data_IF_343360950691
#
_entry.id   IF_343360950691
#
_cell.length_a   1.000
_cell.length_b   1.000
_cell.length_c   1.000
_cell.angle_alpha   90.00
_cell.angle_beta   90.00
_cell.angle_gamma   90.00
#
_symmetry.space_group_name_H-M   'P 1'
#
loop_
_entity.id
_entity.type
_entity.pdbx_description
1 polymer ?
#
# COMPACT_ATOMS: atom_id res chain seq x y z
N UNK A 1 -29.27 -48.33 -18.64
CA UNK A 1 -30.29 -48.40 -17.49
C UNK A 1 -30.36 -46.41 -17.19
N UNK A 2 -31.92 -46.40 -17.26
CA UNK A 2 -32.38 -44.70 -17.37
C UNK A 2 -32.38 -44.49 -15.70
N UNK A 3 -32.00 -43.17 -15.30
CA UNK A 3 -32.33 -42.46 -14.46
C UNK A 3 -31.32 -40.91 -14.53
N UNK A 4 -31.63 -40.28 -15.22
CA UNK A 4 -31.48 -38.50 -14.64
C UNK A 4 -32.27 -37.80 -15.56
N UNK A 5 -33.46 -37.61 -15.17
CA UNK A 5 -33.95 -36.89 -16.26
C UNK A 5 -34.53 -35.33 -15.19
N UNK A 6 -34.05 -34.25 -15.54
CA UNK A 6 -34.82 -32.71 -15.45
C UNK A 6 -34.50 -32.36 -14.06
N UNK A 7 -33.30 -31.63 -13.78
CA UNK A 7 -33.65 -30.36 -12.81
C UNK A 7 -33.32 -28.59 -13.39
N UNK A 8 -34.65 -28.70 -13.10
CA UNK A 8 -35.20 -27.20 -14.39
C UNK A 8 -33.81 -26.32 -14.04
N UNK A 9 -33.15 -25.43 -14.55
CA UNK A 9 -32.92 -24.60 -15.09
C UNK A 9 -33.64 -22.77 -14.87
N UNK A 10 -34.02 -23.00 -13.73
CA UNK A 10 -34.42 -21.65 -12.98
C UNK A 10 -34.74 -21.16 -12.02
N UNK A 11 -33.93 -20.45 -11.76
CA UNK A 11 -34.14 -19.43 -10.44
C UNK A 11 -32.46 -19.70 -9.93
N UNK A 12 -31.48 -19.14 -10.02
CA UNK A 12 -30.76 -18.02 -9.34
C UNK A 12 -30.13 -17.13 -10.08
N UNK A 13 -30.91 -15.83 -10.48
CA UNK A 13 -31.07 -14.28 -10.04
C UNK A 13 -31.05 -14.22 -8.48
N UNK A 14 -30.53 -14.72 -8.13
CA UNK A 14 -30.43 -13.74 -6.53
C UNK A 14 -29.06 -13.03 -6.78
N UNK A 15 -29.46 -11.65 -6.86
CA UNK A 15 -28.52 -10.48 -6.82
C UNK A 15 -27.69 -10.11 -5.72
N UNK A 16 -26.37 -10.58 -5.51
CA UNK A 16 -25.32 -10.20 -4.81
C UNK A 16 -25.46 -8.43 -4.22
N UNK A 17 -26.10 -8.59 -3.22
CA UNK A 17 -25.39 -7.27 -2.62
C UNK A 17 -24.89 -6.37 -3.06
N UNK A 18 -24.82 -5.07 -3.98
CA UNK A 18 -23.31 -4.59 -4.40
C UNK A 18 -22.53 -3.97 -3.23
N UNK A 19 -23.29 -3.54 -2.08
CA UNK A 19 -22.72 -2.80 -0.55
C UNK A 19 -22.15 -4.07 0.21
N UNK A 20 -21.13 -4.13 0.30
CA UNK A 20 -20.60 -4.43 1.27
C UNK A 20 -20.32 -3.15 2.49
N UNK A 21 -20.92 -3.84 3.42
CA UNK A 21 -21.49 -2.98 5.03
C UNK A 21 -19.99 -2.71 5.47
N UNK A 22 -19.79 -1.38 5.27
CA UNK A 22 -19.45 -1.22 6.46
C UNK A 22 -19.97 -0.33 7.42
N UNK A 23 -20.05 -1.55 8.43
CA UNK A 23 -20.35 -0.75 9.76
C UNK A 23 -19.99 0.49 9.81
N UNK A 24 -20.64 1.73 10.26
CA UNK A 24 -20.54 2.64 10.94
C UNK A 24 -19.82 2.36 12.39
N UNK A 25 -19.44 2.88 13.11
CA UNK A 25 -19.03 2.45 14.48
C UNK A 25 -20.32 3.23 14.95
N UNK A 26 -20.55 2.09 16.13
CA UNK A 26 -21.95 2.10 17.18
C UNK A 26 -21.14 2.79 18.37
N UNK A 27 -22.11 3.44 19.07
CA UNK A 27 -22.02 3.31 20.40
C UNK A 27 -22.19 2.33 20.93
N UNK A 28 -21.97 2.15 22.55
CA UNK A 28 -22.05 0.69 23.25
C UNK A 28 -23.52 -0.03 23.44
N UNK A 29 -24.44 0.61 22.60
CA UNK A 29 -25.90 0.73 22.36
C UNK A 29 -26.31 0.29 20.96
N UNK A 30 -25.60 0.22 20.11
CA UNK A 30 -25.76 -0.40 18.38
C UNK A 30 -26.53 0.73 17.73
N UNK A 31 -26.24 2.12 18.24
CA UNK A 31 -26.75 3.36 17.45
C UNK A 31 -26.09 4.07 16.74
N UNK A 32 -26.26 4.84 15.40
CA UNK A 32 -25.06 5.61 15.13
C UNK A 32 -24.85 6.86 15.76
N UNK A 33 -23.58 7.26 16.01
CA UNK A 33 -23.23 8.57 16.21
C UNK A 33 -23.63 9.95 15.53
N UNK A 34 -24.02 10.52 16.16
CA UNK A 34 -24.65 11.51 15.44
C UNK A 34 -23.79 12.80 15.70
N UNK A 35 -22.75 12.68 14.50
CA UNK A 35 -22.13 14.22 14.56
C UNK A 35 -22.65 15.51 14.67
N UNK A 36 -22.16 16.40 15.43
CA UNK A 36 -22.73 17.86 15.55
C UNK A 36 -21.92 18.82 14.71
N UNK A 37 -22.24 19.54 13.47
CA UNK A 37 -21.42 20.27 13.23
C UNK A 37 -21.48 21.72 13.95
N UNK A 38 -19.87 21.68 14.81
CA UNK A 38 -19.80 22.53 15.36
C UNK A 38 -19.13 24.24 14.30
N UNK A 39 -19.92 25.43 14.67
CA UNK A 39 -19.31 26.43 14.01
C UNK A 39 -17.87 26.63 14.08
N UNK A 40 -17.21 26.83 13.31
CA UNK A 40 -15.72 27.43 13.23
C UNK A 40 -15.07 28.24 14.23
N UNK A 41 -14.63 28.27 15.02
CA UNK A 41 -13.29 28.96 15.89
C UNK A 41 -12.39 28.28 15.55
N UNK A 42 -11.33 28.29 15.06
CA UNK A 42 -10.11 27.01 14.75
C UNK A 42 -9.66 26.85 16.22
N UNK A 43 -9.17 26.43 16.87
CA UNK A 43 -9.01 26.06 18.31
C UNK A 43 -7.24 26.67 17.77
N UNK A 44 -7.18 27.05 19.57
CA UNK A 44 -5.91 27.38 20.07
C UNK A 44 -4.77 26.84 20.12
N UNK A 45 -3.91 27.17 18.93
CA UNK A 45 -3.31 26.51 18.80
C UNK A 45 -3.16 26.20 17.17
N UNK A 46 -4.04 26.46 15.93
CA UNK A 46 -3.93 26.53 14.84
C UNK A 46 -2.72 26.89 13.88
N UNK A 47 -1.91 25.83 13.44
CA UNK A 47 -1.17 26.54 12.35
C UNK A 47 -1.39 26.42 10.87
N UNK A 48 -0.78 27.52 9.84
CA UNK A 48 -0.60 27.50 8.88
C UNK A 48 0.02 26.74 8.36
N UNK A 49 0.08 26.19 7.12
CA UNK A 49 0.91 24.96 6.64
C UNK A 49 0.62 24.95 4.74
N UNK A 50 1.16 24.36 4.32
CA UNK A 50 0.85 23.92 2.89
C UNK A 50 0.75 22.07 2.71
N UNK A 51 -0.22 21.95 1.95
CA UNK A 51 -0.08 20.78 1.08
C UNK A 51 -0.90 20.54 -0.13
N UNK A 52 -1.21 19.50 -1.14
CA UNK A 52 -1.44 18.73 -1.82
C UNK A 52 -2.61 18.11 -1.87
N UNK A 53 -3.89 19.03 -2.51
CA UNK A 53 -5.21 18.73 -2.37
C UNK A 53 -5.90 18.51 -3.76
N UNK A 54 -6.88 16.65 -3.40
CA UNK A 54 -7.55 16.69 -4.34
C UNK A 54 -9.04 17.28 -4.05
N UNK A 55 -8.85 18.23 -4.74
CA UNK A 55 -10.21 18.73 -4.85
C UNK A 55 -11.24 17.73 -5.66
N UNK A 56 -11.23 17.66 -6.94
CA UNK A 56 -12.58 16.39 -7.50
C UNK A 56 -11.25 15.36 -8.06
N UNK A 57 -12.20 13.93 -7.96
CA UNK A 57 -11.47 13.30 -9.09
C UNK A 57 -10.95 13.93 -10.62
N UNK A 58 -9.69 13.43 -11.11
CA UNK A 58 -10.03 13.47 -12.78
C UNK A 58 -8.96 14.91 -12.78
N UNK A 59 -8.82 15.68 -11.39
CA UNK A 59 -8.23 16.84 -11.61
C UNK A 59 -6.79 16.94 -11.17
N UNK A 60 -5.78 17.59 -11.07
CA UNK A 60 -4.42 17.63 -10.76
C UNK A 60 -4.75 17.79 -9.16
N UNK A 61 -3.76 17.40 -8.73
CA UNK A 61 -3.50 18.10 -7.59
C UNK A 61 -3.19 19.39 -7.30
N UNK A 62 -3.86 19.85 -6.28
CA UNK A 62 -3.88 21.76 -6.03
C UNK A 62 -3.05 21.81 -4.87
N UNK A 63 -1.43 22.68 -4.89
CA UNK A 63 -0.78 22.73 -3.71
C UNK A 63 -1.16 23.96 -3.21
N UNK A 64 -1.82 24.58 -1.84
CA UNK A 64 -2.46 25.03 -1.28
C UNK A 64 -2.23 25.95 0.19
N UNK A 65 -1.83 26.80 0.51
CA UNK A 65 -2.11 26.80 2.21
C UNK A 65 -3.52 25.85 3.17
N UNK A 66 -3.25 25.32 4.07
CA UNK A 66 -4.33 24.77 4.73
C UNK A 66 -4.20 25.12 6.16
N UNK A 67 -5.06 25.28 7.18
CA UNK A 67 -4.89 25.48 8.47
C UNK A 67 -5.24 23.78 9.17
N UNK A 68 -4.08 23.40 10.23
CA UNK A 68 -3.96 22.81 10.48
C UNK A 68 -4.24 22.76 12.23
N UNK A 69 -5.03 22.52 13.16
CA UNK A 69 -4.90 22.18 13.96
C UNK A 69 -4.34 20.87 15.01
N UNK A 70 -4.56 21.52 16.41
CA UNK A 70 -3.09 20.82 17.19
C UNK A 70 -3.68 19.49 17.48
N UNK A 71 -2.58 18.59 17.64
CA UNK A 71 -2.58 17.29 18.20
C UNK A 71 -3.40 16.76 19.22
N UNK A 72 -5.04 15.88 19.08
CA UNK A 72 -5.32 15.66 20.20
C UNK A 72 -5.02 14.35 20.73
N UNK A 73 -6.19 14.31 21.53
CA UNK A 73 -6.06 12.79 22.99
C UNK A 73 -5.29 11.80 21.45
N UNK A 74 -4.21 11.22 22.00
CA UNK A 74 -3.37 10.03 20.88
C UNK A 74 -2.79 10.50 19.90
N UNK A 75 -2.39 11.83 19.47
CA UNK A 75 -1.91 12.08 18.03
C UNK A 75 -1.17 12.97 18.46
N UNK A 76 0.09 13.17 17.36
CA UNK A 76 1.18 13.71 17.37
C UNK A 76 1.04 14.79 15.62
N UNK A 77 1.96 15.74 16.00
CA UNK A 77 2.07 16.94 15.12
C UNK A 77 3.70 16.01 14.16
N UNK A 78 3.59 15.65 13.42
CA UNK A 78 5.03 15.72 12.59
C UNK A 78 5.12 16.30 11.32
N UNK A 79 6.54 17.33 11.62
CA UNK A 79 6.97 18.06 10.57
C UNK A 79 7.62 16.86 9.71
N UNK A 80 6.98 16.80 8.54
CA UNK A 80 7.43 15.63 7.20
C UNK A 80 8.70 16.12 6.58
N UNK A 81 9.65 15.16 6.01
CA UNK A 81 10.72 15.36 5.72
C UNK A 81 10.74 14.71 4.28
N UNK A 82 10.53 13.91 3.67
CA UNK A 82 9.82 13.33 3.20
C UNK A 82 8.45 12.20 2.56
N UNK A 83 8.00 12.39 1.58
CA UNK A 83 6.45 11.36 1.18
C UNK A 83 7.31 10.60 -0.16
N UNK A 84 6.82 9.07 -0.25
CA UNK A 84 6.66 8.28 -1.40
C UNK A 84 5.71 8.76 -1.83
N UNK A 85 5.58 8.48 -3.24
CA UNK A 85 4.91 8.71 -4.36
C UNK A 85 4.66 7.19 -4.81
N UNK A 86 2.62 6.85 -4.37
CA UNK A 86 2.15 5.60 -4.76
C UNK A 86 1.05 5.63 -5.57
N UNK A 87 0.77 4.30 -6.42
CA UNK A 87 -0.44 4.37 -7.63
C UNK A 87 -1.65 4.45 -6.40
N UNK A 88 -1.50 4.07 -5.61
CA UNK A 88 -2.92 4.29 -4.16
C UNK A 88 -3.38 5.61 -4.39
N UNK A 89 -2.87 6.54 -4.47
CA UNK A 89 -2.64 7.98 -4.96
C UNK A 89 -3.21 8.33 -6.12
N UNK A 90 -2.68 7.84 -7.18
CA UNK A 90 -3.18 7.83 -8.27
C UNK A 90 -4.70 7.45 -8.35
N UNK A 91 -5.10 6.18 -8.01
CA UNK A 91 -6.16 5.38 -8.15
C UNK A 91 -7.47 6.45 -7.57
N UNK A 92 -7.47 7.58 -6.83
CA UNK A 92 -7.68 8.28 -5.90
C UNK A 92 -8.01 9.42 -6.99
N UNK A 93 -6.96 9.76 -7.96
CA UNK A 93 -6.92 10.93 -9.28
C UNK A 93 -8.08 10.16 -9.80
N UNK A 94 -8.05 8.75 -10.78
CA UNK A 94 -8.44 8.33 -11.28
C UNK A 94 -9.88 7.95 -11.13
N UNK A 95 -10.28 7.77 -10.06
CA UNK A 95 -11.79 7.42 -9.45
C UNK A 95 -11.86 5.67 -9.54
N UNK A 96 -10.86 5.18 -9.88
CA UNK A 96 -10.54 3.50 -9.05
C UNK A 96 -10.97 3.33 -7.87
N UNK A 97 -10.72 3.81 -7.23
CA UNK A 97 -10.44 3.90 -5.50
C UNK A 97 -11.10 5.11 -5.06
N UNK A 98 -12.58 5.12 -5.32
CA UNK A 98 -13.39 6.02 -4.60
C UNK A 98 -13.14 6.74 -3.26
N UNK A 99 -13.24 7.91 -2.70
CA UNK A 99 -12.88 8.26 -0.88
C UNK A 99 -13.60 9.53 -0.85
N UNK A 100 -13.26 9.95 0.12
CA UNK A 100 -14.11 11.15 0.32
C UNK A 100 -13.04 12.47 -0.06
N UNK A 101 -13.91 13.12 -0.91
CA UNK A 101 -13.03 14.72 -1.22
C UNK A 101 -13.81 15.67 -0.40
N UNK A 102 -12.92 17.19 -0.59
CA UNK A 102 -11.53 17.17 -0.84
C UNK A 102 -10.36 16.20 0.14
N UNK A 103 -9.82 16.13 -0.58
CA UNK A 103 -8.53 15.20 0.45
C UNK A 103 -7.09 15.49 0.03
N UNK A 104 -6.53 15.76 1.42
CA UNK A 104 -5.04 15.40 1.06
C UNK A 104 -4.26 13.91 0.79
N UNK A 105 -3.58 13.92 0.02
CA UNK A 105 -2.95 12.51 -0.62
C UNK A 105 -1.78 12.69 0.18
N UNK A 106 -1.39 11.05 -0.43
CA UNK A 106 -0.39 10.83 0.88
C UNK A 106 -0.09 9.86 1.79
N UNK A 107 0.35 8.78 1.65
CA UNK A 107 0.39 7.84 2.79
C UNK A 107 1.72 6.82 2.98
N UNK A 108 2.85 7.69 2.46
CA UNK A 108 3.90 6.98 2.92
C UNK A 108 5.37 8.15 3.69
N UNK A 109 4.96 8.54 4.46
CA UNK A 109 5.82 9.56 5.01
C UNK A 109 6.82 8.76 5.83
N UNK A 110 7.90 10.17 6.10
CA UNK A 110 8.86 10.27 7.24
C UNK A 110 9.27 11.46 7.69
N UNK A 111 9.35 11.51 9.03
CA UNK A 111 9.67 12.73 9.33
C UNK A 111 9.83 13.08 11.23
N UNK A 112 9.84 14.15 11.34
CA UNK A 112 10.08 14.11 12.90
C UNK A 112 8.98 14.89 13.76
N UNK A 113 8.83 14.35 14.84
CA UNK A 113 7.49 14.50 16.12
C UNK A 113 7.92 16.00 16.31
N UNK A 114 7.18 17.16 16.32
CA UNK A 114 7.44 18.19 16.92
C UNK A 114 6.27 18.17 18.06
N UNK A 115 5.09 17.68 18.07
CA UNK A 115 4.61 17.94 19.78
C UNK A 115 3.73 16.53 19.29
N UNK A 116 3.55 16.41 20.75
CA UNK A 116 2.57 15.15 21.30
C UNK A 116 0.92 15.41 21.89
N UNK A 117 0.52 14.90 21.37
CA UNK A 117 -1.13 15.37 21.92
C UNK A 117 -1.26 14.32 23.37
N UNK A 118 -2.38 14.80 24.32
CA UNK A 118 -2.73 14.38 25.54
C UNK A 118 -2.40 12.37 25.07
N UNK A 119 -2.05 11.85 26.07
CA UNK A 119 -2.37 10.42 26.63
C UNK A 119 -1.03 9.74 25.72
N UNK A 120 -0.27 10.10 24.08
CA UNK A 120 1.07 9.64 23.94
C UNK A 120 1.92 9.35 24.60
N UNK A 121 2.67 8.20 24.89
CA UNK A 121 3.31 7.37 25.62
C UNK A 121 5.12 6.97 25.16
N UNK A 122 4.61 7.04 23.74
CA UNK A 122 6.09 6.12 22.83
C UNK A 122 6.38 6.59 21.87
N UNK A 123 6.06 8.15 22.18
CA UNK A 123 6.76 9.18 21.26
C UNK A 123 6.70 10.54 21.77
N UNK A 124 7.92 11.42 21.66
CA UNK A 124 8.80 12.64 22.05
C UNK A 124 8.74 13.78 20.89
N UNK A 125 8.83 14.58 21.15
CA UNK A 125 9.46 15.62 20.32
C UNK A 125 10.46 15.60 19.74
N UNK A 126 11.27 15.79 18.76
CA UNK A 126 11.76 15.17 18.26
C UNK A 126 12.45 13.61 17.97
N UNK A 127 11.37 12.94 17.84
CA UNK A 127 11.29 11.58 17.34
C UNK A 127 11.22 11.10 15.60
N UNK A 128 12.44 10.72 15.24
CA UNK A 128 12.18 10.03 13.83
C UNK A 128 11.24 9.43 13.54
N UNK A 129 10.26 9.02 12.94
CA UNK A 129 9.20 8.50 12.43
C UNK A 129 8.96 8.01 10.90
N UNK A 130 8.72 7.04 11.26
CA UNK A 130 7.68 6.42 9.57
C UNK A 130 6.44 5.81 10.08
N UNK A 131 5.38 6.54 8.97
CA UNK A 131 3.87 5.82 8.81
C UNK A 131 3.95 4.94 8.21
N UNK A 132 3.50 3.86 9.01
CA UNK A 132 2.55 3.14 8.22
C UNK A 132 1.19 3.16 7.97
N UNK A 133 0.54 3.12 6.91
CA UNK A 133 -0.47 3.31 6.57
C UNK A 133 -1.74 2.62 7.39
N UNK A 134 -1.25 1.06 7.52
CA UNK A 134 -2.65 0.55 8.33
C UNK A 134 -1.94 0.68 9.83
N UNK A 135 -2.61 1.39 10.62
CA UNK A 135 -2.29 1.82 11.99
C UNK A 135 -2.36 0.30 12.67
N UNK A 136 -1.36 0.62 13.58
CA UNK A 136 -1.19 -0.95 14.68
C UNK A 136 -1.64 -0.60 16.09
N UNK A 137 -2.88 -0.69 16.72
CA UNK A 137 -3.29 -0.01 17.96
C UNK A 137 -3.24 -1.58 18.82
N UNK A 138 -2.47 -2.42 18.63
CA UNK A 138 -1.35 -3.47 19.68
C UNK A 138 -2.54 -4.48 20.65
N UNK A 139 -4.28 -4.50 20.51
CA UNK A 139 -4.62 -4.75 21.29
C UNK A 139 -6.29 -5.50 20.54
N UNK A 140 -6.28 -4.81 19.32
CA UNK A 140 -7.29 -5.79 18.72
C UNK A 140 -7.13 -7.31 18.27
N UNK A 141 -8.13 -8.40 18.02
CA UNK A 141 -7.62 -9.76 17.78
C UNK A 141 -6.65 -9.99 16.67
N UNK A 142 -6.35 -9.19 15.81
CA UNK A 142 -5.31 -9.32 14.71
C UNK A 142 -3.85 -8.50 15.17
N UNK A 143 -3.93 -7.63 15.89
CA UNK A 143 -2.56 -7.05 16.14
C UNK A 143 -2.31 -8.37 17.37
N UNK A 144 -2.98 -8.42 18.27
CA UNK A 144 -2.48 -9.67 19.05
C UNK A 144 -2.14 -10.83 19.13
N UNK A 145 -2.36 -11.30 17.70
CA UNK A 145 -2.02 -12.26 17.07
C UNK A 145 -0.59 -12.25 15.86
N UNK A 146 -0.62 -11.00 16.26
CA UNK A 146 0.67 -10.67 14.91
C UNK A 146 0.81 -10.37 13.48
N UNK A 147 -0.71 -10.28 13.45
CA UNK A 147 -1.04 -9.35 11.91
C UNK A 147 -1.98 -8.45 12.48
N UNK A 148 -1.10 -7.34 12.81
CA UNK A 148 -1.24 -5.97 12.23
C UNK A 148 -1.89 -5.03 11.53
N UNK A 149 -1.16 -5.99 10.21
CA UNK A 149 -1.51 -5.56 9.14
C UNK A 149 -3.11 -5.87 8.97
N UNK A 150 -3.83 -6.34 9.60
CA UNK A 150 -5.08 -6.21 9.73
C UNK A 150 -6.13 -5.47 11.02
N UNK A 151 -5.22 -4.93 11.25
CA UNK A 151 -5.94 -4.19 12.79
C UNK A 151 -7.22 -3.85 12.35
N UNK A 152 -8.33 -3.72 13.42
CA UNK A 152 -9.79 -3.45 13.08
C UNK A 152 -10.19 -2.10 13.10
N UNK A 153 -8.57 -1.19 13.76
CA UNK A 153 -8.57 0.63 13.47
C UNK A 153 -8.52 0.79 12.06
N UNK A 154 -8.22 -0.02 11.50
CA UNK A 154 -7.93 -0.21 9.55
C UNK A 154 -9.52 0.13 9.11
N UNK A 155 -10.13 -0.54 9.67
CA UNK A 155 -11.44 0.23 8.96
C UNK A 155 -11.91 1.52 8.70
N UNK A 156 -11.33 2.34 9.52
CA UNK A 156 -11.57 3.99 9.62
C UNK A 156 -10.86 4.64 8.26
N UNK A 157 -9.79 3.81 7.39
CA UNK A 157 -9.02 4.14 6.76
C UNK A 157 -9.75 4.91 5.71
N UNK A 158 -10.54 4.09 4.92
CA UNK A 158 -11.41 4.77 4.01
C UNK A 158 -12.64 6.09 4.17
N UNK A 159 -12.69 6.91 5.88
CA UNK A 159 -13.74 7.79 6.00
C UNK A 159 -12.56 8.96 6.12
N UNK A 160 -11.21 8.66 5.41
CA UNK A 160 -10.86 10.40 5.29
C UNK A 160 -10.43 11.06 6.26
N UNK A 161 -10.61 10.55 7.64
CA UNK A 161 -10.89 10.73 9.18
C UNK A 161 -9.44 10.93 9.86
N UNK A 162 -9.58 11.26 10.91
CA UNK A 162 -8.67 10.59 12.62
C UNK A 162 -9.28 9.97 12.86
N UNK A 163 -8.49 8.84 13.63
CA UNK A 163 -9.54 7.58 14.00
C UNK A 163 -10.56 7.62 14.84
N UNK A 164 -10.59 8.98 15.68
CA UNK A 164 -11.98 9.37 16.64
C UNK A 164 -13.03 10.23 15.32
N UNK A 165 -12.91 10.18 13.77
CA UNK A 165 -13.89 10.91 12.93
C UNK A 165 -14.00 12.01 12.55
N UNK A 166 -12.55 12.75 13.33
CA UNK A 166 -12.59 14.37 13.64
C UNK A 166 -11.76 14.85 11.77
N UNK A 167 -11.92 15.91 11.93
CA UNK A 167 -10.82 16.67 11.17
C UNK A 167 -9.75 17.26 11.72
N UNK A 168 -8.59 17.46 11.41
CA UNK A 168 -7.36 18.42 12.12
C UNK A 168 -6.76 19.65 10.52
N UNK A 169 -7.40 18.88 9.35
CA UNK A 169 -7.16 19.78 7.91
C UNK A 169 -7.64 20.40 7.85
N UNK A 170 -8.11 21.32 7.75
CA UNK A 170 -8.88 22.69 6.76
C UNK A 170 -8.20 23.81 5.48
N UNK A 171 -9.28 23.62 4.67
CA UNK A 171 -8.53 24.50 3.36
C UNK A 171 -10.15 25.32 3.38
N UNK A 172 -10.25 26.60 2.99
CA UNK A 172 -11.57 27.22 2.11
C UNK A 172 -12.61 26.99 2.89
N UNK A 173 -12.41 27.42 4.36
CA UNK A 173 -13.98 26.86 5.33
C UNK A 173 -14.12 25.65 5.48
N UNK A 174 -13.31 24.50 4.35
CA UNK A 174 -13.86 23.02 4.85
C UNK A 174 -12.99 22.17 5.51
N UNK A 175 -13.68 21.37 5.94
CA UNK A 175 -12.65 20.26 6.83
C UNK A 175 -12.31 19.30 5.45
N UNK A 176 -10.80 18.91 5.66
CA UNK A 176 -10.20 18.23 4.39
C UNK A 176 -10.23 16.77 4.89
N UNK A 177 -9.91 15.69 3.88
CA UNK A 177 -10.11 14.22 4.05
C UNK A 177 -8.65 14.37 4.30
N UNK A 178 -8.11 13.23 4.61
CA UNK A 178 -6.73 12.77 4.86
C UNK A 178 -6.69 11.20 4.05
N UNK A 179 -5.93 11.11 3.69
CA UNK A 179 -5.57 9.86 2.79
C UNK A 179 -5.37 8.66 3.69
N UNK A 180 -6.07 7.77 4.00
CA UNK A 180 -5.66 6.52 5.16
C UNK A 180 -5.11 7.20 6.45
N UNK A 181 -6.17 8.22 7.06
CA UNK A 181 -5.87 9.00 8.07
C UNK A 181 -4.29 9.41 8.24
N UNK A 182 -3.42 9.74 7.06
CA UNK A 182 -2.01 10.35 6.96
C UNK A 182 -2.06 11.69 6.54
N UNK A 183 -2.54 11.71 5.08
CA UNK A 183 -2.53 13.08 4.31
C UNK A 183 -0.91 13.31 4.21
N UNK A 184 -0.01 12.84 3.63
CA UNK A 184 1.59 12.84 4.32
C UNK A 184 1.74 13.64 2.58
N UNK A 185 0.80 14.12 2.06
CA UNK A 185 1.27 15.31 0.56
C UNK A 185 1.13 16.85 1.31
N UNK A 186 1.90 16.76 2.00
CA UNK A 186 2.31 18.32 3.18
C UNK A 186 3.46 18.66 4.20
N UNK A 187 3.41 19.55 3.94
CA UNK A 187 4.92 19.88 5.33
C UNK A 187 4.35 19.48 6.63
N UNK A 188 3.60 19.44 7.01
CA UNK A 188 3.11 18.45 8.06
C UNK A 188 1.77 17.72 8.50
N UNK A 189 1.62 16.73 9.37
CA UNK A 189 0.32 16.34 9.14
C UNK A 189 0.13 15.89 10.80
N UNK A 190 -0.79 15.65 11.60
CA UNK A 190 -1.62 15.17 12.38
C UNK A 190 -1.75 14.11 11.98
N UNK A 191 -1.58 12.80 13.05
CA UNK A 191 -1.96 11.50 12.70
C UNK A 191 -1.68 11.01 14.09
N UNK A 192 -2.51 10.20 14.13
CA UNK A 192 -2.54 8.87 15.70
C UNK A 192 -1.36 8.57 15.27
N UNK A 193 -0.51 7.91 17.34
CA UNK A 193 0.70 7.06 17.11
C UNK A 193 0.50 5.94 17.16
N UNK A 194 -0.86 5.38 16.62
CA UNK A 194 -0.86 4.12 16.24
C UNK A 194 -0.11 3.85 14.50
N UNK A 195 -0.33 4.95 13.97
CA UNK A 195 0.35 4.63 12.54
C UNK A 195 1.77 5.25 12.27
N UNK A 196 2.26 5.26 13.92
CA UNK A 196 4.00 6.03 13.75
C UNK A 196 4.56 4.57 14.42
N UNK A 197 6.00 4.74 13.68
CA UNK A 197 6.78 3.72 13.79
C UNK A 197 8.02 4.27 14.40
N UNK A 198 8.93 4.94 15.86
CA UNK A 198 10.09 5.33 16.24
C UNK A 198 11.21 4.62 15.51
N UNK A 199 12.10 5.56 14.79
CA UNK A 199 13.38 4.68 14.15
C UNK A 199 14.52 5.80 14.50
N UNK A 200 15.41 4.58 14.04
CA UNK A 200 16.56 5.69 14.52
C UNK A 200 16.92 6.58 13.86
N UNK A 201 17.56 7.78 14.97
CA UNK A 201 17.83 9.06 13.63
C UNK A 201 18.94 8.91 12.57
N UNK A 202 19.66 8.22 12.53
CA UNK A 202 21.00 7.81 11.83
C UNK A 202 20.33 7.35 10.36
N UNK A 203 18.85 7.16 9.83
CA UNK A 203 18.53 6.46 9.20
C UNK A 203 18.24 8.04 8.31
N UNK A 204 18.14 8.44 6.93
CA UNK A 204 18.09 9.28 5.84
C UNK A 204 15.87 8.83 5.83
N UNK A 205 15.23 9.88 5.82
CA UNK A 205 14.18 10.32 6.13
C UNK A 205 13.65 9.54 4.70
N UNK A 206 14.33 10.06 3.71
CA UNK A 206 14.03 10.45 1.93
C UNK A 206 14.13 8.90 1.82
N UNK A 207 14.54 8.37 2.50
CA UNK A 207 14.80 6.50 2.23
C UNK A 207 13.85 5.77 3.23
N UNK A 208 13.52 5.89 4.50
CA UNK A 208 12.90 5.74 5.32
C UNK A 208 11.44 5.49 4.92
N UNK A 209 11.20 6.66 4.34
CA UNK A 209 9.56 6.83 3.63
C UNK A 209 9.24 5.83 3.10
N UNK A 210 9.71 5.30 2.39
CA UNK A 210 9.41 4.00 1.38
C UNK A 210 8.91 2.69 2.05
N UNK A 211 9.50 2.76 3.59
CA UNK A 211 9.46 1.33 4.20
C UNK A 211 7.66 1.43 4.94
N UNK A 212 6.82 2.94 4.73
CA UNK A 212 5.64 2.88 5.24
C UNK A 212 4.91 2.07 4.48
N UNK A 213 4.99 1.66 3.31
CA UNK A 213 3.99 1.22 2.04
C UNK A 213 4.74 -0.14 1.32
N UNK A 214 5.11 0.55 0.24
CA UNK A 214 6.30 -0.17 -0.92
C UNK A 214 6.74 -1.31 -0.59
N UNK A 215 7.94 -0.48 0.03
CA UNK A 215 9.09 -1.36 0.45
C UNK A 215 8.27 -2.71 1.38
N UNK A 216 7.36 -2.45 2.49
CA UNK A 216 7.07 -3.38 3.00
C UNK A 216 6.34 -4.49 2.71
N UNK A 217 5.36 -3.95 1.99
CA UNK A 217 4.31 -4.88 1.13
C UNK A 217 5.06 -5.60 0.08
N UNK A 218 5.86 -5.34 -0.66
CA UNK A 218 6.68 -5.95 -1.64
C UNK A 218 7.48 -7.10 -1.07
N UNK A 219 8.09 -6.61 -0.02
CA UNK A 219 9.46 -7.46 1.23
C UNK A 219 8.16 -8.87 1.58
N UNK A 220 7.41 -8.31 2.29
CA UNK A 220 6.09 -9.22 2.94
C UNK A 220 5.50 -10.19 2.17
N UNK A 221 5.13 -9.28 0.54
CA UNK A 221 4.84 -10.65 0.16
C UNK A 221 5.71 -11.43 -0.55
N UNK A 222 7.21 -11.37 -0.69
CA UNK A 222 8.00 -12.08 -0.72
C UNK A 222 7.88 -13.83 0.40
N UNK A 223 8.07 -12.43 1.82
CA UNK A 223 8.81 -13.45 3.11
C UNK A 223 7.96 -14.31 3.58
N UNK A 224 6.30 -12.85 3.72
CA UNK A 224 5.59 -13.80 4.09
C UNK A 224 3.96 -14.21 3.70
N UNK A 225 3.54 -13.82 2.79
CA UNK A 225 2.57 -14.03 2.13
C UNK A 225 2.97 -14.83 0.64
N UNK A 226 3.73 -15.39 -0.08
CA UNK A 226 4.58 -16.25 -0.39
C UNK A 226 5.23 -17.19 0.14
N UNK A 227 6.01 -17.25 1.33
CA UNK A 227 6.49 -17.80 2.06
C UNK A 227 7.92 -18.50 1.08
N UNK A 228 8.65 -17.25 0.28
CA UNK A 228 9.48 -17.94 -0.37
C UNK A 228 10.83 -18.28 0.50
N UNK A 229 11.56 -19.80 0.33
CA UNK A 229 12.32 -20.42 0.79
C UNK A 229 13.16 -20.74 -0.43
N UNK A 230 14.36 -21.34 0.58
CA UNK A 230 15.57 -21.54 -0.37
C UNK A 230 15.84 -22.26 -1.53
N UNK A 231 15.89 -22.19 -2.86
CA UNK A 231 15.76 -22.93 -3.90
C UNK A 231 14.39 -22.48 -4.68
N UNK A 232 13.18 -22.02 -4.47
CA UNK A 232 12.41 -21.90 -5.03
C UNK A 232 12.28 -20.82 -6.51
N UNK A 233 11.74 -21.35 -7.60
CA UNK A 233 11.47 -20.06 -8.69
C UNK A 233 10.42 -18.90 -8.61
N UNK A 234 10.67 -18.10 -8.52
CA UNK A 234 9.49 -16.52 -7.91
C UNK A 234 9.42 -15.95 -9.49
N UNK A 235 7.89 -15.64 -9.52
CA UNK A 235 7.91 -14.50 -10.63
C UNK A 235 6.99 -13.68 -9.99
N UNK A 236 7.49 -12.54 -10.47
CA UNK A 236 7.07 -11.24 -9.98
C UNK A 236 6.72 -10.29 -10.86
N UNK A 237 5.22 -10.28 -11.30
CA UNK A 237 4.95 -9.36 -11.77
C UNK A 237 4.60 -7.63 -11.88
N UNK A 238 5.32 -6.94 -12.59
CA UNK A 238 5.37 -5.76 -11.99
C UNK A 238 6.25 -4.89 -11.34
N UNK A 239 7.11 -4.14 -11.96
CA UNK A 239 8.35 -3.71 -10.83
C UNK A 239 8.78 -2.37 -11.23
N UNK A 240 7.06 -2.07 -10.06
CA UNK A 240 7.25 -1.05 -9.26
C UNK A 240 7.76 -0.70 -8.32
N UNK A 241 7.75 -0.01 -7.52
CA UNK A 241 8.12 0.13 -6.09
C UNK A 241 7.65 -1.32 -5.19
N UNK A 242 6.30 -1.60 -5.16
CA UNK A 242 6.07 -3.22 -4.50
C UNK A 242 6.89 -4.52 -5.60
N UNK A 243 6.98 -4.41 -6.67
CA UNK A 243 7.86 -5.13 -7.16
C UNK A 243 9.29 -5.39 -6.90
N UNK A 244 9.79 -4.21 -6.90
CA UNK A 244 11.42 -4.14 -6.63
C UNK A 244 11.75 -4.38 -5.17
N UNK A 245 10.77 -4.00 -4.58
CA UNK A 245 11.01 -5.26 -2.78
C UNK A 245 10.75 -6.42 -3.20
N UNK A 246 9.79 -6.66 -3.76
CA UNK A 246 9.16 -8.26 -3.65
C UNK A 246 10.81 -8.86 -4.47
N UNK A 247 11.40 -8.11 -5.34
CA UNK A 247 12.70 -9.18 -5.85
C UNK A 247 13.74 -9.17 -4.72
N UNK A 248 13.53 -8.20 -3.92
CA UNK A 248 14.80 -7.96 -2.93
C UNK A 248 14.62 -8.68 -1.79
N UNK A 249 13.03 -9.23 -1.45
CA UNK A 249 12.27 -10.04 -0.54
C UNK A 249 12.67 -11.56 -0.65
N UNK A 250 12.43 -12.20 -2.45
CA UNK A 250 12.57 -12.94 -2.83
C UNK A 250 13.88 -13.53 -2.72
N UNK A 251 14.91 -12.50 -3.25
CA UNK A 251 16.47 -12.73 -2.86
C UNK A 251 16.95 -12.91 -1.63
N UNK A 252 16.68 -12.05 -0.72
CA UNK A 252 16.82 -12.64 0.75
C UNK A 252 16.71 -13.67 1.37
N UNK A 253 15.62 -14.49 0.82
CA UNK A 253 14.60 -15.26 1.01
C UNK A 253 15.60 -16.78 0.63
N UNK A 254 15.94 -16.60 -0.34
CA UNK A 254 17.26 -17.86 -1.13
C UNK A 254 16.55 -18.46 -1.94
N UNK A 255 15.58 -17.60 -2.92
CA UNK A 255 15.26 -17.67 -4.33
C UNK A 255 16.43 -18.22 -5.17
N UNK A 256 15.89 -19.18 -5.80
CA UNK A 256 17.07 -19.85 -6.91
C UNK A 256 17.08 -18.93 -8.37
N UNK A 257 16.02 -19.15 -8.58
CA UNK A 257 15.28 -18.10 -9.90
C UNK A 257 14.53 -16.86 -9.65
N UNK A 258 14.75 -15.78 -10.16
CA UNK A 258 14.16 -14.60 -9.71
C UNK A 258 13.34 -14.07 -11.18
N UNK A 259 12.41 -13.98 -11.71
CA UNK A 259 11.43 -13.36 -13.11
C UNK A 259 10.98 -12.41 -12.40
N UNK A 260 11.25 -11.24 -13.55
CA UNK A 260 10.94 -10.17 -12.97
C UNK A 260 9.85 -9.54 -14.50
N UNK A 261 8.75 -9.28 -14.22
CA UNK A 261 7.87 -9.41 -15.21
C UNK A 261 7.43 -7.72 -15.63
N UNK A 262 8.03 -7.46 -16.63
CA UNK A 262 7.20 -5.98 -16.94
C UNK A 262 7.16 -5.35 -18.28
N UNK A 263 6.51 -4.68 -18.56
CA UNK A 263 6.27 -4.14 -20.15
C UNK A 263 7.57 -2.91 -20.45
N UNK A 264 7.83 -1.99 -19.34
CA UNK A 264 9.06 -0.80 -19.19
C UNK A 264 9.76 -1.23 -19.32
N UNK A 265 10.74 -0.66 -20.10
CA UNK A 265 12.64 -1.91 -20.60
C UNK A 265 12.87 -0.66 -19.36
N UNK A 266 12.92 0.38 -18.63
CA UNK A 266 13.54 0.78 -17.88
C UNK A 266 13.63 -0.04 -16.29
N UNK A 267 12.58 -0.75 -16.16
CA UNK A 267 12.22 -1.31 -14.99
C UNK A 267 13.21 -3.16 -15.19
N UNK A 268 12.78 -3.14 -16.44
CA UNK A 268 13.19 -4.39 -16.80
C UNK A 268 14.81 -4.68 -16.71
N UNK A 269 15.59 -3.46 -16.85
CA UNK A 269 16.81 -3.41 -16.81
C UNK A 269 17.29 -3.01 -15.72
N UNK A 270 16.43 -2.26 -14.73
CA UNK A 270 16.75 -1.89 -13.29
C UNK A 270 16.17 -3.09 -12.59
N UNK A 271 15.51 -4.06 -12.80
CA UNK A 271 15.54 -5.53 -12.11
C UNK A 271 16.63 -6.42 -11.71
N UNK A 272 17.66 -6.66 -12.16
CA UNK A 272 19.01 -7.43 -11.86
C UNK A 272 19.12 -6.51 -10.29
N UNK A 273 19.44 -5.09 -10.68
CA UNK A 273 19.62 -4.86 -9.07
C UNK A 273 19.18 -5.26 -7.80
N UNK A 274 17.94 -5.10 -7.98
CA UNK A 274 17.05 -5.95 -7.23
C UNK A 274 17.16 -6.99 -6.30
N UNK A 275 18.23 -7.94 -7.56
CA UNK A 275 17.62 -9.68 -7.39
C UNK A 275 17.10 -10.54 -8.50
N UNK A 276 16.49 -9.80 -9.46
CA UNK A 276 16.14 -10.72 -10.71
C UNK A 276 17.39 -11.14 -11.34
N UNK A 277 16.88 -12.60 -11.74
CA UNK A 277 18.02 -13.26 -12.98
C UNK A 277 17.37 -13.42 -13.85
N UNK A 278 16.23 -13.47 -14.16
CA UNK A 278 15.46 -13.05 -15.39
C UNK A 278 14.27 -12.15 -15.86
N UNK A 279 14.75 -11.29 -17.17
CA UNK A 279 13.49 -10.29 -17.35
C UNK A 279 12.69 -11.42 -18.51
N UNK A 280 10.98 -10.35 -18.53
CA UNK A 280 10.17 -10.45 -19.68
C UNK A 280 9.62 -9.77 -19.78
N UNK A 281 9.14 -9.37 -20.83
CA UNK A 281 8.15 -8.00 -21.01
C UNK A 281 6.66 -7.92 -20.94
N UNK A 282 6.50 -9.10 -20.63
CA UNK A 282 4.57 -9.67 -20.97
C UNK A 282 4.70 -10.98 -20.28
N UNK A 283 3.51 -11.55 -19.61
CA UNK A 283 3.49 -12.64 -18.66
C UNK A 283 3.87 -13.70 -20.13
N UNK A 284 3.05 -13.84 -21.21
CA UNK A 284 3.09 -14.54 -22.59
C UNK A 284 4.46 -15.20 -22.69
N UNK A 285 5.75 -13.77 -22.93
CA UNK A 285 7.10 -14.23 -22.80
C UNK A 285 7.74 -14.97 -22.06
N UNK A 286 6.94 -14.52 -20.29
CA UNK A 286 7.41 -15.08 -19.30
C UNK A 286 7.13 -16.70 -19.08
N UNK A 287 6.14 -16.98 -19.48
CA UNK A 287 5.43 -18.44 -19.63
C UNK A 287 6.65 -19.31 -20.65
N UNK A 288 7.17 -18.89 -21.77
CA UNK A 288 7.98 -20.12 -22.26
C UNK A 288 9.66 -19.59 -21.97
N UNK A 289 9.77 -18.72 -21.01
CA UNK A 289 11.38 -18.60 -20.37
C UNK A 289 11.21 -19.56 -19.54
N UNK A 290 9.87 -19.10 -18.24
CA UNK A 290 9.84 -20.34 -17.40
C UNK A 290 10.25 -21.21 -17.22
N UNK A 291 8.89 -21.85 -18.32
CA UNK A 291 9.21 -23.41 -18.60
C UNK A 291 10.14 -23.81 -19.08
N UNK A 292 11.15 -23.16 -19.72
CA UNK A 292 12.56 -23.85 -20.08
C UNK A 292 13.32 -23.58 -19.22
N UNK A 293 13.56 -22.53 -18.05
CA UNK A 293 14.25 -22.34 -16.99
C UNK A 293 14.24 -23.57 -15.98
N UNK A 294 12.92 -23.97 -15.48
CA UNK A 294 12.54 -24.79 -14.82
C UNK A 294 12.17 -26.23 -15.44
N UNK A 295 12.83 -26.44 -16.43
CA UNK A 295 12.37 -27.96 -17.10
C UNK A 295 10.77 -28.38 -17.24
N UNK A 296 9.72 -27.58 -17.15
CA UNK A 296 8.50 -27.34 -17.41
C UNK A 296 7.72 -27.87 -15.42
N UNK A 297 8.83 -27.23 -15.14
CA UNK A 297 8.27 -27.43 -13.45
C UNK A 297 7.01 -26.29 -13.21
N UNK A 298 7.79 -25.03 -13.81
CA UNK A 298 6.99 -23.44 -13.64
C UNK A 298 7.68 -22.75 -12.26
N UNK A 299 6.74 -21.85 -11.90
CA UNK A 299 7.00 -20.97 -10.78
C UNK A 299 6.83 -21.80 -9.26
N UNK A 300 7.39 -21.73 -8.22
CA UNK A 300 6.64 -22.05 -7.03
C UNK A 300 6.06 -20.81 -6.28
N UNK A 301 6.61 -19.54 -6.67
CA UNK A 301 5.84 -18.48 -6.08
C UNK A 301 5.68 -17.33 -7.43
N UNK A 302 4.38 -16.85 -7.55
CA UNK A 302 4.09 -15.64 -8.46
C UNK A 302 3.30 -14.59 -7.57
N UNK A 303 4.08 -13.51 -7.76
CA UNK A 303 3.50 -12.36 -6.81
C UNK A 303 3.19 -10.93 -8.32
N UNK A 304 1.55 -10.62 -8.01
CA UNK A 304 1.30 -10.27 -8.49
C UNK A 304 1.10 -8.26 -7.63
N UNK A 305 2.27 -7.53 -8.82
CA UNK A 305 2.78 -6.51 -7.84
C UNK A 305 2.86 -5.00 -9.28
N UNK A 306 1.35 -5.60 -10.07
CA UNK A 306 1.32 -4.78 -11.32
C UNK A 306 0.45 -3.52 -10.57
N UNK A 307 0.08 -2.06 -11.11
CA UNK A 307 0.42 -0.74 -10.70
C UNK A 307 -1.62 -1.49 -10.95
N UNK A 308 -2.27 -1.73 -12.29
CA UNK A 308 -3.38 -2.20 -12.34
C UNK A 308 -3.97 -3.74 -12.68
N UNK A 309 -4.26 -4.05 -12.40
CA UNK A 309 -4.74 -5.55 -12.29
C UNK A 309 -5.89 -5.95 -12.87
N UNK A 310 -6.00 -7.67 -13.59
CA UNK A 310 -7.72 -7.40 -14.20
C UNK A 310 -7.92 -8.75 -13.71
N UNK A 311 -9.35 -9.25 -13.30
CA UNK A 311 -9.25 -10.50 -13.45
C UNK A 311 -8.91 -11.55 -14.27
N UNK A 312 -9.07 -10.61 -15.53
CA UNK A 312 -8.66 -11.66 -17.03
C UNK A 312 -7.76 -11.98 -17.05
N UNK A 313 -6.58 -11.48 -16.20
CA UNK A 313 -5.29 -12.44 -16.45
C UNK A 313 -4.91 -13.51 -15.57
N UNK A 314 -5.66 -13.46 -14.10
CA UNK A 314 -5.54 -14.50 -13.39
C UNK A 314 -5.45 -15.95 -13.91
N UNK A 315 -5.88 -16.15 -15.20
CA UNK A 315 -5.77 -17.37 -15.76
C UNK A 315 -3.95 -17.95 -16.46
N UNK A 316 -3.31 -16.69 -17.27
CA UNK A 316 -2.02 -16.36 -17.20
C UNK A 316 -1.32 -16.78 -16.72
N UNK A 317 -1.59 -16.26 -15.55
CA UNK A 317 -0.86 -15.63 -14.14
C UNK A 317 -0.33 -17.18 -13.52
N UNK A 318 -2.04 -17.91 -13.45
CA UNK A 318 -2.11 -19.38 -12.76
C UNK A 318 -1.30 -19.89 -13.46
N UNK A 319 -0.89 -20.06 -14.67
CA UNK A 319 -0.30 -20.55 -15.85
C UNK A 319 1.12 -20.98 -15.50
N UNK A 320 1.43 -19.59 -14.72
CA UNK A 320 3.14 -19.68 -14.58
C UNK A 320 3.46 -20.26 -13.34
N UNK A 321 1.73 -20.87 -12.58
CA UNK A 321 2.50 -21.36 -11.15
C UNK A 321 2.86 -22.92 -11.33
N UNK A 322 3.23 -23.40 -10.25
CA UNK A 322 3.86 -24.67 -10.37
C UNK A 322 2.87 -25.30 -9.98
N UNK A 323 3.29 -26.96 -9.42
CA UNK A 323 2.11 -28.06 -8.72
C UNK A 323 2.08 -27.32 -6.86
N UNK A 324 1.18 -27.06 -6.16
CA UNK A 324 1.74 -26.57 -5.24
C UNK A 324 1.92 -25.44 -5.11
N UNK A 325 1.99 -24.40 -6.15
CA UNK A 325 2.45 -23.34 -6.02
C UNK A 325 1.54 -22.61 -5.63
N UNK A 326 2.00 -20.95 -5.43
CA UNK A 326 1.42 -19.98 -4.97
C UNK A 326 1.69 -18.89 -5.36
N UNK A 327 -0.02 -18.19 -5.83
CA UNK A 327 -0.18 -16.93 -6.35
C UNK A 327 -0.80 -15.61 -5.15
N UNK A 328 0.51 -14.90 -4.93
CA UNK A 328 0.09 -13.62 -3.98
C UNK A 328 -0.50 -12.48 -4.99
N UNK A 329 -1.68 -11.60 -4.13
CA UNK A 329 -2.38 -10.74 -5.15
C UNK A 329 -1.99 -9.55 -3.89
N UNK A 330 -1.28 -8.87 -4.52
CA UNK A 330 -1.12 -7.73 -3.53
C UNK A 330 -1.40 -5.87 -3.80
N UNK A 331 -1.63 -6.25 -5.79
CA UNK A 331 -1.61 -5.54 -6.12
C UNK A 331 -3.46 -4.80 -5.75
N UNK A 332 -3.64 -3.19 -6.25
CA UNK A 332 -4.63 -3.10 -5.88
C UNK A 332 -5.39 -3.13 -7.16
N UNK A 333 -6.87 -3.83 -7.56
CA UNK A 333 -8.01 -3.69 -8.35
C UNK A 333 -9.32 -2.34 -8.24
N UNK A 334 -9.59 -2.00 -9.50
CA UNK A 334 -10.75 -1.00 -9.30
C UNK A 334 -11.76 -1.73 -8.32
N UNK A 335 -12.13 -1.18 -7.94
CA UNK A 335 -13.49 -1.53 -6.46
C UNK A 335 -14.72 -2.12 -7.42
N UNK A 336 -15.38 -2.11 -8.76
CA UNK A 336 -16.09 -2.64 -9.55
C UNK A 336 -15.83 -3.44 -10.23
N UNK A 337 -14.36 -4.36 -9.70
CA UNK A 337 -14.15 -5.77 -10.77
C UNK A 337 -14.41 -6.57 -9.77
N UNK A 338 -15.32 -7.41 -9.89
CA UNK A 338 -15.64 -8.33 -8.99
C UNK A 338 -15.48 -9.73 -10.24
N UNK A 339 -14.84 -10.03 -10.96
CA UNK A 339 -15.27 -11.28 -11.75
C UNK A 339 -13.67 -11.61 -12.30
N UNK A 340 -13.51 -13.06 -12.06
CA UNK A 340 -12.10 -13.59 -12.54
C UNK A 340 -11.98 -14.73 -12.85
N UNK A 341 -11.26 -14.63 -14.19
CA UNK A 341 -11.35 -15.99 -15.37
C UNK A 341 -9.84 -16.77 -14.60
N UNK A 342 -10.52 -17.82 -14.47
CA UNK A 342 -8.91 -19.00 -14.39
C UNK A 342 -9.74 -20.49 -14.43
N UNK A 343 -9.08 -21.36 -14.60
CA UNK A 343 -9.30 -22.82 -14.34
C UNK A 343 -9.54 -23.11 -13.06
N UNK A 344 -10.60 -23.53 -12.57
CA UNK A 344 -10.88 -24.07 -11.23
C UNK A 344 -10.51 -25.38 -11.20
N UNK A 345 -10.10 -26.19 -12.27
CA UNK A 345 -10.04 -27.66 -12.76
C UNK A 345 -8.41 -27.58 -12.58
N UNK A 346 -7.81 -27.02 -13.11
CA UNK A 346 -6.28 -26.69 -12.76
C UNK A 346 -5.70 -26.47 -11.16
N UNK A 347 -6.58 -25.20 -10.89
CA UNK A 347 -6.16 -24.86 -9.28
C UNK A 347 -6.49 -26.29 -8.53
N UNK A 348 -7.83 -26.91 -8.55
CA UNK A 348 -7.82 -28.46 -7.64
C UNK A 348 -6.83 -29.57 -8.11
N UNK A 349 -6.47 -29.62 -9.34
CA UNK A 349 -6.22 -30.97 -9.66
C UNK A 349 -4.30 -30.50 -9.47
N UNK A 350 -3.83 -29.44 -9.55
CA UNK A 350 -2.19 -29.15 -8.94
C UNK A 350 -2.36 -28.51 -7.70
N UNK A 351 -3.38 -28.65 -6.92
CA UNK A 351 -3.41 -28.23 -5.59
C UNK A 351 -2.83 -26.52 -5.59
N UNK A 352 -3.02 -25.51 -6.74
CA UNK A 352 -2.85 -24.07 -6.40
C UNK A 352 -3.15 -23.75 -5.64
N UNK A 353 -2.50 -22.57 -4.81
CA UNK A 353 -3.41 -21.38 -4.17
C UNK A 353 -2.97 -20.25 -4.61
N UNK A 354 -4.38 -19.44 -4.36
CA UNK A 354 -4.29 -17.65 -4.93
C UNK A 354 -4.29 -17.00 -3.36
N UNK A 355 -3.95 -16.28 -2.75
CA UNK A 355 -3.86 -15.51 -1.68
C UNK A 355 -3.57 -13.84 -1.91
N UNK A 356 -4.36 -13.44 -0.92
CA UNK A 356 -4.12 -12.15 -0.65
C UNK A 356 -3.65 -11.69 -0.13
N UNK A 357 -2.79 -10.17 -0.15
CA UNK A 357 -2.30 -9.98 1.18
C UNK A 357 -2.15 -8.17 0.99
N UNK A 358 -2.06 -7.77 1.89
CA UNK A 358 -2.55 -6.37 2.04
C UNK A 358 -1.05 -5.95 3.24
N UNK A 359 -0.65 -5.09 2.76
CA UNK A 359 0.54 -4.45 3.53
C UNK A 359 1.71 -5.88 3.56
N UNK A 360 2.07 -6.75 2.30
CA UNK A 360 2.84 -7.67 2.48
C UNK A 360 2.75 -8.22 3.90
N UNK A 361 1.51 -8.75 4.32
CA UNK A 361 1.05 -9.60 5.52
C UNK A 361 2.02 -9.20 6.89
N UNK A 362 2.67 -8.02 6.92
CA UNK A 362 3.69 -7.47 7.73
C UNK A 362 3.36 -7.33 8.92
N UNK A 363 3.74 -7.02 9.91
CA UNK A 363 3.73 -6.17 10.99
C UNK A 363 4.52 -4.88 11.41
N UNK A 364 4.08 -4.01 10.48
CA UNK A 364 5.02 -2.73 10.57
C UNK A 364 5.35 -2.13 12.03
N UNK A 365 4.97 -2.23 13.08
CA UNK A 365 5.89 -2.30 14.45
C UNK A 365 7.47 -3.24 14.64
N UNK A 366 7.08 -4.43 14.37
CA UNK A 366 8.28 -5.14 14.13
C UNK A 366 8.99 -5.05 12.46
N UNK A 367 8.90 -4.76 11.61
CA UNK A 367 9.15 -4.99 10.01
C UNK A 367 9.82 -3.45 10.11
N UNK A 368 9.27 -2.73 10.14
CA UNK A 368 9.41 -1.36 9.53
C UNK A 368 10.58 -1.00 10.11
N UNK A 369 11.66 -1.34 11.43
CA UNK A 369 13.03 -1.32 12.18
C UNK A 369 13.79 -2.53 11.14
N UNK A 370 13.12 -3.64 11.29
CA UNK A 370 13.92 -4.48 10.46
C UNK A 370 14.57 -4.35 8.91
N UNK A 371 13.56 -3.49 8.21
CA UNK A 371 13.65 -3.36 6.51
C UNK A 371 14.73 -2.40 7.02
N UNK A 372 14.54 -1.02 7.62
CA UNK A 372 15.76 -0.22 7.85
C UNK A 372 16.76 -0.63 8.31
N UNK A 373 16.60 -1.54 9.08
CA UNK A 373 18.15 -2.46 9.34
C UNK A 373 18.81 -2.57 8.65
N UNK A 374 18.14 -4.05 7.77
CA UNK A 374 18.60 -4.68 6.42
C UNK A 374 19.24 -3.71 5.39
N UNK A 375 18.45 -2.10 5.45
CA UNK A 375 19.06 -0.88 4.53
C UNK A 375 20.01 -0.60 4.82
N UNK A 376 20.27 -0.46 6.28
CA UNK A 376 21.87 0.00 6.77
C UNK A 376 22.99 -0.99 6.54
N UNK A 377 22.42 -2.36 6.62
CA UNK A 377 23.41 -3.38 6.61
C UNK A 377 23.88 -3.68 4.95
N UNK A 378 23.19 -2.43 4.10
CA UNK A 378 23.42 -2.65 3.26
C UNK A 378 22.65 -3.91 2.25
N UNK A 379 21.89 -4.79 3.03
CA UNK A 379 21.14 -5.77 2.24
C UNK A 379 20.25 -5.47 1.89
N UNK A 380 19.38 -4.25 1.89
CA UNK A 380 18.10 -3.86 1.27
C UNK A 380 18.58 -2.22 0.42
N UNK A 381 18.08 -1.95 -1.23
CA UNK A 381 18.55 -1.22 -1.68
C UNK A 381 17.25 -0.18 -2.03
N UNK A 382 17.72 0.84 -0.89
CA UNK A 382 16.47 1.45 -1.06
C UNK A 382 17.19 2.92 -1.80
N UNK A 383 18.01 2.88 -1.83
CA UNK A 383 18.76 4.20 -2.58
C UNK A 383 18.92 3.93 -4.14
N UNK A 384 18.73 2.97 -4.70
CA UNK A 384 18.57 2.02 -5.99
C UNK A 384 17.08 2.36 -6.66
N UNK A 385 16.25 2.12 -5.64
CA UNK A 385 14.22 2.74 -5.60
C UNK A 385 14.04 4.07 -5.85
N UNK A 386 14.94 5.07 -5.66
CA UNK A 386 14.64 6.31 -5.54
C UNK A 386 15.12 6.65 -7.06
N UNK A 387 14.29 6.80 -7.87
CA UNK A 387 15.07 7.40 -9.21
C UNK A 387 14.56 8.83 -9.80
N UNK A 388 13.17 9.64 -9.02
CA UNK A 388 13.22 10.34 -8.81
C UNK A 388 13.08 11.25 -7.68
N UNK A 389 13.07 12.61 -7.84
CA UNK A 389 13.28 13.33 -6.54
C UNK A 389 11.80 14.58 -7.13
N UNK A 390 10.99 15.29 -5.79
CA UNK A 390 10.06 16.40 -6.79
C UNK A 390 9.98 17.11 -4.95
N UNK A 391 9.65 18.14 -5.40
CA UNK A 391 9.16 19.08 -4.64
C UNK A 391 7.56 18.98 -4.46
N UNK A 392 7.19 19.72 -3.49
CA UNK A 392 5.53 19.40 -3.27
C UNK A 392 4.98 20.36 -4.47
N UNK A 393 5.20 21.37 -5.03
CA UNK A 393 4.72 22.19 -6.28
C UNK A 393 5.16 21.06 -7.63
N UNK A 394 5.89 20.05 -7.02
CA UNK A 394 5.76 19.56 -8.57
C UNK A 394 5.41 18.19 -8.64
N UNK A 395 4.03 18.10 -8.01
CA UNK A 395 3.66 16.88 -7.17
C UNK A 395 2.91 16.01 -8.80
N UNK A 396 2.29 16.98 -9.59
CA UNK A 396 1.90 16.35 -10.39
C UNK A 396 2.85 15.79 -11.94
N UNK A 397 3.65 16.40 -12.03
CA UNK A 397 5.19 15.87 -12.73
C UNK A 397 5.29 14.97 -12.25
N UNK A 398 5.59 14.61 -10.93
CA UNK A 398 5.86 13.32 -10.27
C UNK A 398 4.60 12.25 -10.69
N UNK A 399 3.54 12.46 -11.12
CA UNK A 399 2.52 11.07 -11.61
C UNK A 399 2.37 11.28 -12.84
N UNK A 400 2.72 12.68 -13.32
CA UNK A 400 3.28 12.04 -15.30
C UNK A 400 4.16 11.37 -15.64
N UNK A 401 5.43 11.27 -15.01
CA UNK A 401 6.99 10.58 -14.86
C UNK A 401 6.12 9.58 -14.21
N UNK A 402 5.27 8.67 -13.31
CA UNK A 402 5.02 7.61 -12.71
C UNK A 402 4.00 6.83 -13.76
N UNK A 403 2.96 7.23 -14.45
CA UNK A 403 2.20 7.37 -15.62
C UNK A 403 3.00 6.98 -16.92
N UNK A 404 3.86 7.78 -17.26
CA UNK A 404 4.81 7.58 -18.76
C UNK A 404 6.09 6.46 -18.00
N UNK A 405 6.34 5.79 -16.81
CA UNK A 405 7.14 4.53 -16.55
C UNK A 405 8.34 5.03 -16.38
N UNK A 406 8.69 6.31 -16.21
CA UNK A 406 9.99 7.21 -16.04
C UNK A 406 10.73 6.21 -14.59
N UNK A 407 10.06 6.08 -13.91
CA UNK A 407 10.94 5.74 -12.51
C UNK A 407 10.28 4.47 -11.72
N UNK A 408 10.92 3.97 -10.56
CA UNK A 408 10.80 3.01 -10.18
C UNK A 408 10.18 3.11 -8.89
N UNK A 409 10.35 4.34 -8.06
CA UNK A 409 10.20 5.20 -6.81
C UNK A 409 10.08 7.01 -7.43
N UNK A 410 8.78 7.39 -7.08
CA UNK A 410 9.29 9.05 -6.62
C UNK A 410 8.92 9.20 -5.65
N UNK A 411 9.65 10.68 -5.39
CA UNK A 411 9.78 10.88 -3.90
C UNK A 411 9.62 12.53 -3.73
N UNK A 412 8.39 12.76 -2.87
CA UNK A 412 8.24 14.14 -2.56
C UNK A 412 9.26 14.47 -1.51
N UNK A 413 10.35 15.56 -1.58
CA UNK A 413 11.07 15.75 -0.79
C UNK A 413 10.58 17.07 -0.08
N UNK A 414 10.43 17.47 1.06
CA UNK A 414 10.39 18.82 2.01
C UNK A 414 11.42 19.71 2.47
N UNK A 415 11.64 20.77 1.64
CA UNK A 415 12.79 21.59 2.25
C UNK A 415 12.25 22.30 3.48
N UNK A 416 13.51 22.52 4.21
CA UNK A 416 13.00 23.56 5.48
C UNK A 416 12.43 24.62 5.49
#
# INVERSE_FOLDING_TARGET
MRFFHSLNAKRLNAAIPTELPFRQPLDDFGSPIKVRAIASNAPEGTMQTEAAILWEPRTDWIVEPIELDPPQVGEVLVKLAASGMCHSDEHMVTGDLPGALPIIGGHEGAGIVEEVGPGVTELAPGDHVVFGFIPACGKCPPCSTGHSNLCDVGGTLMGGRQIDGSARHHARGKDLAIMVCLGTFGKYTVVNQASCVKILDDIPLDKACLVGCGVTTGWGSSVYAADVRPGDSVAVIGVGGIGASALQGARLAGAERIFAIDPVELKRTLAPRFGATHTSASVEEAFDLIQQETWGRMCDKVICAMGVGSGTMMNSILNLTAKRGRVVVTNIHPMAEHSVSMSLLDLTLMEKQVVGSIFGSANMRSDIPKLLKLYRDGQLDLDGMITGTYKLGDINQGYQDMRDGKNIRGVLIYDD
#
